data_IF_197215028702
#
_entry.id   IF_197215028702
#
_cell.length_a   1.000
_cell.length_b   1.000
_cell.length_c   1.000
_cell.angle_alpha   90.00
_cell.angle_beta   90.00
_cell.angle_gamma   90.00
#
_symmetry.space_group_name_H-M   'P 1'
#
loop_
_entity.id
_entity.type
_entity.pdbx_description
1 polymer ?
#
# COMPACT_ATOMS: atom_id res chain seq x y z
N UNK A 1 27.18 -1.18 -55.13
CA UNK A 1 26.15 -1.87 -54.98
C UNK A 1 26.08 -3.05 -54.95
N UNK A 2 25.81 -4.08 -53.75
CA UNK A 2 26.22 -5.10 -53.09
C UNK A 2 25.12 -5.98 -52.86
N UNK A 3 25.28 -6.65 -53.96
CA UNK A 3 23.73 -7.49 -54.32
C UNK A 3 23.59 -9.11 -53.25
N UNK A 4 23.13 -8.90 -52.40
CA UNK A 4 23.14 -9.91 -51.35
C UNK A 4 22.31 -11.12 -52.04
N UNK A 5 22.56 -12.14 -52.07
CA UNK A 5 22.04 -13.44 -52.99
C UNK A 5 20.67 -13.74 -52.46
N UNK A 6 19.54 -13.62 -52.68
CA UNK A 6 17.90 -13.81 -52.61
C UNK A 6 18.01 -14.88 -51.40
N UNK A 7 18.67 -15.79 -51.36
CA UNK A 7 18.38 -16.89 -50.39
C UNK A 7 18.68 -16.40 -48.99
N UNK A 8 19.79 -15.80 -48.69
CA UNK A 8 19.91 -14.99 -47.53
C UNK A 8 19.43 -13.91 -47.17
N UNK A 9 18.10 -13.20 -47.17
CA UNK A 9 17.40 -12.47 -47.08
C UNK A 9 16.56 -13.37 -46.15
N UNK A 10 16.00 -14.71 -46.88
CA UNK A 10 15.69 -15.51 -45.93
C UNK A 10 15.59 -16.02 -44.72
N UNK A 11 16.91 -16.18 -44.84
CA UNK A 11 17.85 -16.70 -43.52
C UNK A 11 17.65 -15.64 -42.44
N UNK A 12 17.83 -14.34 -42.50
CA UNK A 12 17.93 -13.20 -41.80
C UNK A 12 16.54 -13.06 -40.93
N UNK A 13 15.43 -12.87 -42.26
CA UNK A 13 14.55 -12.31 -41.62
C UNK A 13 13.84 -14.07 -40.45
N UNK A 14 14.20 -15.21 -40.61
CA UNK A 14 14.14 -16.18 -39.84
C UNK A 14 14.33 -16.30 -38.56
N UNK A 15 15.61 -15.96 -38.53
CA UNK A 15 16.91 -15.56 -37.87
C UNK A 15 16.43 -14.65 -37.09
N UNK A 16 15.97 -13.33 -37.45
CA UNK A 16 15.24 -12.56 -36.69
C UNK A 16 14.04 -12.65 -35.90
N UNK A 17 12.91 -13.62 -36.81
CA UNK A 17 11.76 -13.88 -36.11
C UNK A 17 12.35 -14.76 -34.75
N UNK A 18 13.32 -15.86 -34.97
CA UNK A 18 13.36 -16.64 -33.95
C UNK A 18 13.97 -15.73 -32.93
N UNK A 19 14.66 -14.79 -32.96
CA UNK A 19 15.19 -13.64 -31.86
C UNK A 19 14.21 -13.10 -31.12
N UNK A 20 13.22 -12.77 -32.03
CA UNK A 20 11.77 -12.16 -31.28
C UNK A 20 11.08 -13.09 -30.41
N UNK A 21 11.01 -14.41 -30.79
CA UNK A 21 9.96 -15.25 -30.14
C UNK A 21 10.68 -15.54 -29.08
N UNK A 22 11.98 -15.66 -28.88
CA UNK A 22 12.74 -16.05 -27.95
C UNK A 22 13.12 -14.95 -27.15
N UNK A 23 13.22 -13.94 -27.51
CA UNK A 23 13.02 -12.53 -26.51
C UNK A 23 11.58 -11.82 -25.80
N UNK A 24 10.34 -12.64 -27.06
CA UNK A 24 9.72 -12.74 -25.91
C UNK A 24 8.94 -13.66 -25.46
N UNK A 25 9.38 -14.96 -25.32
CA UNK A 25 9.38 -15.87 -24.03
C UNK A 25 10.21 -15.54 -23.10
N UNK A 26 11.29 -14.77 -22.84
CA UNK A 26 12.10 -14.35 -22.13
C UNK A 26 11.59 -13.57 -21.01
N UNK A 27 10.93 -12.23 -21.73
CA UNK A 27 10.37 -11.38 -20.94
C UNK A 27 9.60 -11.18 -20.58
N UNK A 28 8.50 -12.20 -21.06
CA UNK A 28 7.47 -13.30 -20.07
C UNK A 28 7.53 -13.47 -18.52
N UNK A 29 8.67 -14.45 -18.29
CA UNK A 29 9.11 -15.85 -17.40
C UNK A 29 9.91 -13.89 -16.46
N UNK A 30 10.33 -13.16 -17.10
CA UNK A 30 10.87 -12.31 -15.94
C UNK A 30 10.28 -11.67 -15.57
N UNK A 31 9.16 -10.84 -16.27
CA UNK A 31 8.09 -10.07 -15.38
C UNK A 31 7.47 -10.64 -13.92
N UNK A 32 7.54 -9.97 -12.85
CA UNK A 32 6.57 -10.53 -11.83
C UNK A 32 5.41 -10.31 -12.04
N UNK A 33 4.67 -11.24 -12.24
CA UNK A 33 3.45 -11.24 -12.46
C UNK A 33 2.66 -10.44 -10.96
N UNK A 34 2.06 -9.10 -11.36
CA UNK A 34 1.39 -8.45 -10.58
C UNK A 34 -0.21 -9.04 -10.37
N UNK A 35 0.45 -9.72 -8.53
CA UNK A 35 -0.94 -10.60 -8.71
C UNK A 35 -2.17 -9.66 -8.48
N UNK A 36 -3.40 -9.85 -9.28
CA UNK A 36 -4.74 -9.18 -9.35
C UNK A 36 -5.15 -9.06 -7.56
N UNK A 37 -4.54 -8.40 -7.07
CA UNK A 37 -5.28 -7.84 -5.63
C UNK A 37 -6.59 -7.97 -6.49
N UNK A 38 -6.95 -9.24 -5.26
CA UNK A 38 -9.00 -9.44 -5.76
C UNK A 38 -9.18 -8.36 -4.74
N UNK A 39 -9.63 -6.93 -5.54
CA UNK A 39 -10.52 -6.00 -4.92
C UNK A 39 -11.79 -6.59 -5.65
N UNK A 40 -12.99 -6.80 -4.63
CA UNK A 40 -14.33 -7.10 -4.86
C UNK A 40 -15.16 -5.70 -5.07
N UNK A 41 -15.00 -5.55 -5.73
CA UNK A 41 -15.18 -3.47 -6.50
C UNK A 41 -16.49 -3.80 -6.94
N UNK A 42 -17.62 -4.10 -5.69
CA UNK A 42 -19.01 -3.08 -6.55
C UNK A 42 -18.60 -2.01 -6.74
N UNK A 43 -18.06 -1.27 -8.09
CA UNK A 43 -18.31 -0.23 -8.06
C UNK A 43 -19.72 0.61 -8.17
N UNK A 44 -19.87 1.13 -7.77
CA UNK A 44 -21.40 2.03 -7.74
C UNK A 44 -20.96 3.38 -7.88
N UNK A 45 -21.75 3.31 -9.30
CA UNK A 45 -21.75 5.20 -10.00
C UNK A 45 -22.34 6.24 -9.09
N UNK A 46 -22.04 6.65 -8.42
CA UNK A 46 -22.22 7.92 -7.81
C UNK A 46 -21.59 9.01 -8.74
N UNK A 47 -23.10 10.03 -9.65
CA UNK A 47 -22.84 11.14 -10.27
C UNK A 47 -21.84 12.25 -10.22
N UNK A 48 -21.36 11.99 -9.14
CA UNK A 48 -20.12 13.67 -8.94
C UNK A 48 -19.22 13.46 -9.18
N UNK A 49 -18.43 13.98 -9.72
CA UNK A 49 -16.41 13.92 -9.87
C UNK A 49 -16.11 13.86 -8.61
N UNK A 50 -15.59 12.20 -8.06
CA UNK A 50 -15.11 11.77 -6.82
C UNK A 50 -13.39 11.91 -7.34
N UNK A 51 -12.80 12.28 -6.44
CA UNK A 51 -11.41 12.48 -6.31
C UNK A 51 -10.44 11.07 -5.94
N UNK A 52 -9.39 10.89 -6.51
CA UNK A 52 -8.71 10.10 -5.73
C UNK A 52 -8.17 10.24 -4.40
N UNK A 53 -8.80 8.99 -3.44
CA UNK A 53 -8.66 9.46 -2.31
C UNK A 53 -8.98 8.18 -1.15
N UNK A 54 -8.40 8.24 -0.33
CA UNK A 54 -8.66 7.11 0.82
C UNK A 54 -8.50 7.05 2.28
N UNK A 55 -9.48 6.85 2.97
CA UNK A 55 -9.65 7.06 4.38
C UNK A 55 -8.35 5.99 4.57
N UNK A 56 -7.36 6.56 5.51
CA UNK A 56 -6.26 5.83 5.95
C UNK A 56 -6.43 6.44 7.27
N UNK A 57 -6.28 4.81 8.26
CA UNK A 57 -5.49 4.86 9.50
C UNK A 57 -4.20 4.21 10.09
N UNK A 58 -3.68 4.40 11.19
CA UNK A 58 -2.73 3.98 11.63
C UNK A 58 -3.62 3.55 13.33
N UNK A 59 -3.55 2.19 13.58
CA UNK A 59 -3.87 1.20 14.70
C UNK A 59 -3.59 0.27 14.96
N UNK A 60 -3.64 -0.51 16.17
CA UNK A 60 -3.52 -1.86 16.69
C UNK A 60 -4.20 -2.44 16.60
N UNK A 61 -3.98 -3.93 16.46
CA UNK A 61 -5.13 -5.23 17.08
C UNK A 61 -5.66 -4.57 18.07
N UNK A 62 -4.81 -4.60 18.84
CA UNK A 62 -5.65 -3.87 20.73
C UNK A 62 -6.76 -3.17 20.72
N UNK A 63 -7.04 -1.95 19.61
CA UNK A 63 -7.90 -0.99 19.29
C UNK A 63 -9.11 -1.11 18.72
N UNK A 64 -9.11 -2.48 18.05
CA UNK A 64 -10.70 -2.89 17.42
C UNK A 64 -11.90 -1.92 17.52
N UNK A 65 -12.06 -2.36 18.81
CA UNK A 65 -13.24 -1.82 19.31
C UNK A 65 -13.43 -0.46 19.17
N UNK A 66 -12.59 0.55 19.41
CA UNK A 66 -12.33 1.85 19.28
C UNK A 66 -12.54 2.70 17.89
N UNK A 67 -11.74 1.35 17.36
CA UNK A 67 -11.43 1.89 15.21
C UNK A 67 -13.12 1.65 15.49
N UNK A 68 -13.38 0.39 15.30
CA UNK A 68 -14.87 0.11 15.12
C UNK A 68 -15.97 1.33 15.40
N UNK A 69 -16.10 2.14 16.26
CA UNK A 69 -16.71 3.14 16.90
C UNK A 69 -16.59 4.45 15.76
N UNK A 70 -15.06 4.91 15.11
CA UNK A 70 -14.53 5.47 14.50
C UNK A 70 -15.16 5.77 12.96
N UNK A 71 -14.69 3.81 12.57
CA UNK A 71 -15.49 3.81 11.19
C UNK A 71 -16.71 4.21 11.49
N UNK A 72 -17.62 3.40 11.93
CA UNK A 72 -18.89 3.48 12.20
C UNK A 72 -19.66 5.23 11.73
N UNK A 73 -18.58 6.38 12.37
CA UNK A 73 -19.62 7.85 12.26
C UNK A 73 -18.75 8.08 11.16
N UNK A 74 -17.31 7.41 10.81
CA UNK A 74 -17.01 7.88 8.95
C UNK A 74 -18.05 7.74 7.75
N UNK A 75 -17.92 6.20 8.18
CA UNK A 75 -19.64 5.66 7.19
C UNK A 75 -20.66 6.18 7.28
N UNK A 76 -21.30 6.90 8.50
CA UNK A 76 -22.57 7.34 8.50
C UNK A 76 -22.15 8.69 8.02
N UNK A 77 -21.77 9.46 8.02
CA UNK A 77 -21.39 10.79 8.16
C UNK A 77 -21.19 10.94 6.39
N UNK A 78 -19.80 10.18 6.02
CA UNK A 78 -19.14 10.62 5.03
C UNK A 78 -19.61 9.56 4.06
N UNK A 79 -18.49 8.37 4.30
CA UNK A 79 -18.25 7.01 3.14
C UNK A 79 -19.63 6.41 3.05
N UNK A 80 -20.85 6.62 3.09
CA UNK A 80 -22.02 6.04 2.80
C UNK A 80 -22.06 6.69 1.57
N UNK A 81 -22.18 7.93 1.25
CA UNK A 81 -22.32 8.54 -0.30
C UNK A 81 -21.25 8.02 -1.28
N UNK A 82 -20.20 8.23 -0.85
CA UNK A 82 -19.06 7.86 -1.55
C UNK A 82 -17.95 6.46 -1.58
N UNK A 83 -18.18 5.89 -0.69
CA UNK A 83 -17.70 4.15 -0.75
C UNK A 83 -16.20 4.47 -1.03
N UNK A 84 -15.18 5.27 -0.16
CA UNK A 84 -13.62 5.75 -0.44
C UNK A 84 -13.37 3.92 0.03
N UNK A 85 -12.14 3.71 -0.37
CA UNK A 85 -11.05 2.76 -0.06
C UNK A 85 -10.48 2.99 1.11
N UNK A 86 -10.29 2.06 2.15
CA UNK A 86 -10.25 2.03 3.63
C UNK A 86 -8.27 1.56 3.63
N UNK A 87 -7.89 2.16 3.95
CA UNK A 87 -6.11 1.93 4.38
C UNK A 87 -5.92 1.42 5.65
N UNK A 88 -5.90 0.39 6.48
CA UNK A 88 -5.61 0.03 7.69
C UNK A 88 -3.74 -0.31 8.23
N UNK A 89 -3.15 0.76 8.53
CA UNK A 89 -1.95 0.74 8.55
C UNK A 89 -1.45 -0.58 10.32
N UNK A 90 -0.28 -0.73 10.57
CA UNK A 90 0.21 -1.09 11.53
C UNK A 90 1.71 -1.70 11.82
N UNK A 91 2.56 -1.79 12.67
CA UNK A 91 3.56 -2.09 12.62
C UNK A 91 3.54 -3.91 12.89
N UNK A 92 2.56 -4.36 13.38
CA UNK A 92 2.88 -5.63 13.46
C UNK A 92 1.48 -6.34 12.33
N UNK A 93 1.51 -7.65 11.87
CA UNK A 93 0.63 -7.95 11.33
C UNK A 93 -0.75 -8.26 11.79
N UNK A 94 -2.08 -7.68 11.34
CA UNK A 94 -3.45 -8.09 11.55
C UNK A 94 -3.36 -8.50 11.93
N UNK A 95 -4.77 -8.63 13.00
CA UNK A 95 -5.54 -10.54 13.04
C UNK A 95 -6.61 -10.78 12.25
N UNK A 96 -6.95 -12.20 12.50
CA UNK A 96 -8.11 -12.05 11.58
C UNK A 96 -9.50 -11.60 12.05
N UNK A 97 -9.26 -11.40 13.75
CA UNK A 97 -10.44 -10.61 13.78
C UNK A 97 -10.73 -9.39 13.68
N UNK A 98 -9.41 -8.64 13.58
CA UNK A 98 -9.45 -7.61 13.23
C UNK A 98 -9.70 -7.13 11.61
N UNK A 99 -9.51 -8.12 10.92
CA UNK A 99 -9.94 -7.73 9.35
C UNK A 99 -11.56 -8.17 9.10
N UNK A 100 -11.47 -9.17 9.79
CA UNK A 100 -12.99 -10.10 9.84
C UNK A 100 -13.98 -8.54 10.25
N UNK A 101 -13.87 -8.02 11.80
CA UNK A 101 -14.65 -7.22 11.68
C UNK A 101 -14.13 -5.79 11.21
N UNK A 102 -13.75 -5.01 10.78
CA UNK A 102 -13.27 -3.98 9.93
C UNK A 102 -14.41 -4.05 8.52
N UNK A 103 -13.80 -5.33 8.05
CA UNK A 103 -13.96 -5.59 6.59
C UNK A 103 -15.69 -5.40 6.68
N UNK A 104 -16.55 -6.09 7.94
CA UNK A 104 -17.65 -6.15 7.69
C UNK A 104 -18.56 -4.92 7.84
N UNK A 105 -17.98 -3.97 8.78
CA UNK A 105 -18.11 -2.80 9.04
C UNK A 105 -18.06 -1.37 7.91
N UNK A 106 -17.16 -1.25 6.84
CA UNK A 106 -16.64 -0.77 5.83
C UNK A 106 -17.70 -1.22 4.45
N UNK A 107 -18.06 -0.05 4.19
CA UNK A 107 -18.94 -0.22 2.64
C UNK A 107 -18.00 -0.05 1.55
N UNK A 108 -16.92 0.20 1.33
CA UNK A 108 -15.62 0.13 0.60
C UNK A 108 -14.65 -0.86 0.75
N UNK A 109 -13.46 -1.08 -0.44
CA UNK A 109 -12.88 -2.26 -0.20
C UNK A 109 -11.82 -1.89 1.03
N UNK A 110 -11.47 -2.35 1.74
CA UNK A 110 -10.33 -2.26 2.73
C UNK A 110 -8.86 -3.03 2.28
N UNK A 111 -7.95 -2.26 2.67
CA UNK A 111 -6.73 -2.33 2.62
C UNK A 111 -5.95 -3.00 3.81
N UNK A 112 -4.92 -4.16 4.19
CA UNK A 112 -4.07 -4.06 5.08
C UNK A 112 -3.00 -3.98 5.14
N UNK A 113 -1.69 -3.05 5.35
CA UNK A 113 -0.88 -3.22 5.06
C UNK A 113 0.22 -2.78 6.81
N UNK A 114 1.56 -3.67 6.82
CA UNK A 114 2.56 -3.48 7.76
C UNK A 114 3.40 -2.47 7.53
N UNK A 115 3.68 -1.73 8.57
CA UNK A 115 5.02 -0.67 8.24
C UNK A 115 6.54 -1.56 8.63
N UNK A 116 7.32 -1.77 7.28
CA UNK A 116 8.98 -2.18 7.71
C UNK A 116 9.37 -1.03 9.23
N UNK A 117 9.62 -2.08 9.95
CA UNK A 117 10.54 -1.05 10.85
C UNK A 117 11.39 -0.63 10.72
N UNK A 118 12.12 -0.16 9.37
CA UNK A 118 13.05 0.45 8.97
C UNK A 118 12.36 1.94 8.67
N UNK A 119 11.43 2.08 8.16
CA UNK A 119 10.97 3.62 7.91
C UNK A 119 10.32 4.05 9.36
N UNK A 120 10.07 3.37 10.72
CA UNK A 120 9.88 3.87 12.01
C UNK A 120 10.31 3.84 13.03
N UNK A 121 11.85 3.96 12.93
CA UNK A 121 12.94 3.68 13.49
C UNK A 121 14.08 5.30 13.23
N UNK A 122 14.27 5.82 14.32
CA UNK A 122 15.01 6.74 14.38
C UNK A 122 16.64 6.53 13.36
N UNK A 123 16.43 7.37 12.35
CA UNK A 123 17.28 6.93 10.91
C UNK A 123 18.80 7.64 11.77
N UNK A 124 19.60 6.36 11.25
CA UNK A 124 21.19 6.58 11.60
C UNK A 124 21.79 7.80 12.15
N UNK A 125 21.31 9.10 11.28
CA UNK A 125 21.75 10.61 11.69
C UNK A 125 21.10 10.87 12.55
N UNK A 126 20.43 10.57 13.75
CA UNK A 126 20.11 10.73 14.64
C UNK A 126 20.20 10.84 16.27
N UNK A 127 21.11 11.69 16.67
CA UNK A 127 22.30 11.34 17.79
C UNK A 127 20.75 11.24 18.83
N UNK A 128 20.72 9.56 19.09
CA UNK A 128 19.66 9.62 19.91
C UNK A 128 20.08 10.31 21.86
N UNK A 129 21.38 10.22 22.14
CA UNK A 129 21.90 10.99 23.15
C UNK A 129 21.16 12.11 23.44
N UNK A 130 21.34 13.26 22.39
CA UNK A 130 20.69 14.36 22.63
C UNK A 130 19.00 14.56 22.44
N UNK A 131 18.85 13.31 21.74
CA UNK A 131 16.90 13.46 21.84
C UNK A 131 16.46 13.06 23.32
N UNK A 132 17.22 11.92 23.73
CA UNK A 132 16.97 11.72 25.24
C UNK A 132 17.30 13.08 25.96
N UNK A 133 17.96 13.79 26.05
CA UNK A 133 18.56 14.78 26.61
C UNK A 133 17.34 15.67 26.83
N UNK A 134 16.66 15.92 25.51
CA UNK A 134 15.89 16.80 24.85
C UNK A 134 14.58 16.52 26.02
N UNK A 135 14.23 14.77 25.68
CA UNK A 135 13.22 14.31 26.53
C UNK A 135 13.25 14.76 27.81
N UNK A 136 14.27 14.10 28.63
CA UNK A 136 14.66 14.16 30.38
C UNK A 136 14.51 16.17 30.18
N UNK A 137 14.48 16.99 29.58
CA UNK A 137 14.70 18.65 30.12
C UNK A 137 13.19 19.18 29.72
N UNK A 138 12.53 18.30 28.97
CA UNK A 138 10.99 18.59 28.66
C UNK A 138 9.60 17.82 29.24
N UNK A 139 10.22 16.34 29.81
CA UNK A 139 9.62 15.80 31.12
C UNK A 139 9.59 16.53 32.56
N UNK A 140 10.74 17.03 32.37
CA UNK A 140 11.05 18.24 33.86
C UNK A 140 10.39 19.44 33.38
N UNK A 141 10.01 19.79 32.21
CA UNK A 141 8.73 20.81 32.23
C UNK A 141 7.08 20.17 32.25
N UNK A 142 6.90 19.01 32.32
CA UNK A 142 5.71 18.72 32.90
C UNK A 142 4.56 18.66 31.72
N UNK A 143 5.64 18.29 30.28
CA UNK A 143 4.37 18.33 29.15
C UNK A 143 4.06 16.93 28.82
N UNK A 144 3.02 16.83 28.67
CA UNK A 144 2.19 15.44 28.28
C UNK A 144 2.48 14.71 27.50
N UNK A 145 2.78 15.10 26.58
CA UNK A 145 3.34 14.52 24.72
C UNK A 145 4.41 13.57 24.40
N UNK A 146 5.02 13.46 25.25
CA UNK A 146 6.83 13.56 25.10
C UNK A 146 7.18 11.78 24.94
N UNK A 147 6.88 11.04 25.69
CA UNK A 147 6.93 9.98 25.78
C UNK A 147 6.39 8.41 25.03
N UNK A 148 6.02 9.00 24.02
CA UNK A 148 4.77 8.10 22.74
C UNK A 148 4.94 8.28 21.52
N UNK A 149 5.55 9.69 21.22
CA UNK A 149 5.68 10.00 19.93
C UNK A 149 6.83 10.47 18.85
N UNK A 150 7.63 9.32 19.43
CA UNK A 150 9.21 9.75 18.63
C UNK A 150 9.43 8.13 17.97
#
# INVERSE_FOLDING_TARGET
>A
MWIIPRNQKYLTLLLRLIAVIVFARLFITVMPSKKPVVSNEKHTFHSGRRSNAAIVSLCRNSELYEMAGSIRQIEDRVNKNFNYPWVFLNDEPFSEEFISMTSALVSGPTEYAIIPHAHWSYPEWVDLQKAKEGRDALEAKRIIYELTYH
#
